data_IF_119427697053
#
_entry.id   IF_119427697053
#
_cell.length_a   1.000
_cell.length_b   1.000
_cell.length_c   1.000
_cell.angle_alpha   90.00
_cell.angle_beta   90.00
_cell.angle_gamma   90.00
#
_symmetry.space_group_name_H-M   'P 1'
#
loop_
_entity.id
_entity.type
_entity.pdbx_description
1 polymer ?
#
# COMPACT_ATOMS: atom_id res chain seq x y z
N UNK A 1 38.71 -9.71 55.72
CA UNK A 1 39.65 -10.51 54.65
C UNK A 1 38.88 -11.30 54.50
N UNK A 2 38.62 -11.86 53.29
CA UNK A 2 38.39 -12.83 52.24
C UNK A 2 37.22 -12.43 51.17
N UNK A 3 37.48 -11.79 50.49
CA UNK A 3 36.44 -12.21 48.83
C UNK A 3 36.36 -13.29 48.22
N UNK A 4 35.90 -13.14 47.09
CA UNK A 4 35.79 -14.11 46.08
C UNK A 4 34.59 -14.79 46.48
N UNK A 5 33.39 -15.32 45.28
CA UNK A 5 33.51 -15.80 43.83
C UNK A 5 32.18 -15.16 43.48
N UNK A 6 31.95 -14.01 42.56
CA UNK A 6 30.26 -13.95 41.74
C UNK A 6 30.93 -15.21 40.81
N UNK A 7 29.62 -15.73 40.72
CA UNK A 7 29.38 -16.78 39.65
C UNK A 7 28.18 -16.63 38.39
N UNK A 8 28.98 -16.12 37.27
CA UNK A 8 27.95 -15.92 35.93
C UNK A 8 27.46 -16.86 36.16
N UNK A 9 26.50 -16.98 35.55
CA UNK A 9 25.54 -17.80 34.74
C UNK A 9 25.20 -16.95 33.41
N UNK A 10 25.54 -17.79 32.82
CA UNK A 10 25.62 -18.01 31.39
C UNK A 10 24.81 -19.01 30.70
N UNK A 11 23.38 -18.47 30.50
CA UNK A 11 22.71 -19.24 30.06
C UNK A 11 22.95 -19.79 28.29
N UNK A 12 23.50 -20.52 28.31
CA UNK A 12 23.50 -21.00 27.02
C UNK A 12 22.29 -21.48 26.33
N UNK A 13 21.29 -20.54 25.67
CA UNK A 13 20.30 -20.38 24.81
C UNK A 13 20.55 -21.82 23.85
N UNK A 14 20.32 -22.54 23.44
CA UNK A 14 20.45 -23.55 22.77
C UNK A 14 19.47 -23.57 21.42
N UNK A 15 19.57 -22.42 20.66
CA UNK A 15 18.76 -22.52 19.57
C UNK A 15 18.83 -23.66 18.97
N UNK A 16 17.77 -24.34 18.75
CA UNK A 16 17.51 -25.28 17.66
C UNK A 16 17.83 -24.85 15.81
N UNK A 17 18.74 -25.51 15.16
CA UNK A 17 19.13 -26.02 14.28
C UNK A 17 18.44 -24.94 12.76
N UNK A 18 18.40 -23.85 13.09
CA UNK A 18 18.81 -23.43 11.63
C UNK A 18 19.84 -23.34 11.08
N UNK A 19 20.97 -23.89 10.95
CA UNK A 19 22.01 -24.39 9.85
C UNK A 19 22.22 -23.57 8.50
N UNK A 20 21.56 -22.49 8.21
CA UNK A 20 22.01 -21.64 7.04
C UNK A 20 23.72 -22.07 7.00
N UNK A 21 24.15 -21.88 5.70
CA UNK A 21 25.50 -22.00 5.06
C UNK A 21 26.19 -20.71 6.12
N UNK A 22 27.31 -21.05 7.04
CA UNK A 22 28.09 -19.96 7.84
C UNK A 22 28.00 -18.20 6.71
N UNK A 23 27.22 -17.56 7.05
CA UNK A 23 27.31 -15.90 6.76
C UNK A 23 25.86 -15.85 5.76
N UNK A 24 25.20 -16.74 5.69
CA UNK A 24 23.61 -16.13 5.09
C UNK A 24 22.64 -15.90 6.42
N UNK A 25 22.01 -14.60 6.75
CA UNK A 25 21.14 -14.45 7.50
C UNK A 25 19.51 -15.36 6.89
N UNK A 26 18.96 -15.88 8.25
CA UNK A 26 17.93 -16.81 7.93
C UNK A 26 17.07 -15.66 7.05
N UNK A 27 16.50 -14.47 7.48
CA UNK A 27 15.27 -13.92 6.38
C UNK A 27 15.91 -13.79 5.02
N UNK A 28 16.95 -14.09 4.30
CA UNK A 28 17.37 -14.00 2.91
C UNK A 28 17.15 -15.13 2.59
N UNK A 29 16.99 -16.08 3.53
CA UNK A 29 16.76 -17.53 2.91
C UNK A 29 15.20 -17.89 2.48
N UNK A 30 14.95 -18.15 0.92
CA UNK A 30 13.21 -18.39 0.45
C UNK A 30 12.50 -19.37 1.82
N UNK A 31 11.68 -19.40 2.22
CA UNK A 31 11.01 -19.75 2.53
C UNK A 31 10.88 -21.11 1.66
N UNK A 32 11.16 -22.25 3.07
CA UNK A 32 10.90 -23.53 2.58
C UNK A 32 9.08 -24.48 3.03
N UNK A 33 8.64 -25.31 2.36
CA UNK A 33 7.70 -26.08 2.88
C UNK A 33 8.02 -27.07 3.56
N UNK A 34 7.84 -26.84 4.97
CA UNK A 34 7.32 -27.45 6.17
C UNK A 34 6.79 -28.64 6.77
N UNK A 35 7.23 -29.91 6.81
CA UNK A 35 5.86 -30.85 6.85
C UNK A 35 5.09 -30.23 8.85
N UNK A 36 4.09 -30.42 8.63
CA UNK A 36 3.22 -30.01 10.06
C UNK A 36 3.85 -31.03 11.07
N UNK A 37 4.33 -31.17 12.31
CA UNK A 37 4.53 -31.44 13.24
C UNK A 37 3.98 -33.06 13.48
N UNK A 38 4.58 -33.97 14.24
CA UNK A 38 3.74 -34.57 14.80
C UNK A 38 3.87 -34.43 16.10
N UNK A 39 2.54 -34.46 16.73
CA UNK A 39 1.79 -33.77 18.06
C UNK A 39 1.04 -34.97 18.96
N UNK A 40 1.76 -35.00 20.33
CA UNK A 40 0.90 -36.24 21.38
C UNK A 40 -0.56 -35.84 21.42
N UNK A 41 -0.84 -35.09 21.49
CA UNK A 41 -2.50 -34.68 21.37
C UNK A 41 -3.14 -34.47 20.16
N UNK A 42 -3.25 -35.71 18.89
CA UNK A 42 -3.56 -35.60 17.81
C UNK A 42 -4.86 -35.18 17.82
N UNK A 43 -6.20 -34.87 18.51
CA UNK A 43 -7.49 -34.25 18.44
C UNK A 43 -7.72 -33.14 18.33
N UNK A 44 -6.43 -32.09 19.60
CA UNK A 44 -6.79 -30.61 19.43
C UNK A 44 -6.48 -29.77 18.30
N UNK A 45 -5.28 -30.36 16.96
CA UNK A 45 -5.32 -29.30 16.06
C UNK A 45 -6.19 -29.65 15.41
N UNK A 46 -6.86 -28.69 14.62
CA UNK A 46 -8.19 -28.59 13.58
C UNK A 46 -7.43 -27.74 12.50
N UNK A 47 -6.22 -27.12 11.90
CA UNK A 47 -5.23 -27.23 10.93
C UNK A 47 -4.04 -27.43 11.24
N UNK A 48 -2.84 -26.93 10.17
CA UNK A 48 -1.51 -27.52 10.04
C UNK A 48 -0.74 -26.10 11.03
N UNK A 49 -1.79 -25.04 10.75
CA UNK A 49 -0.82 -24.37 12.09
C UNK A 49 -0.81 -24.73 13.53
N UNK A 50 -2.20 -25.08 13.96
CA UNK A 50 -2.28 -26.09 15.23
C UNK A 50 -1.07 -26.48 15.71
N UNK A 51 -1.09 -27.47 14.70
CA UNK A 51 0.09 -28.85 14.99
C UNK A 51 1.74 -27.91 15.25
N UNK A 52 2.11 -27.08 14.34
CA UNK A 52 3.05 -26.36 15.11
C UNK A 52 2.91 -25.75 16.43
N UNK A 53 1.82 -25.10 16.51
CA UNK A 53 1.79 -24.39 18.14
C UNK A 53 1.54 -25.38 19.03
N UNK A 54 0.97 -26.18 18.80
CA UNK A 54 0.74 -27.79 19.86
C UNK A 54 2.30 -28.21 20.23
N UNK A 55 3.12 -28.27 18.86
CA UNK A 55 4.41 -29.05 19.26
C UNK A 55 5.61 -28.34 20.02
N UNK A 56 4.97 -26.94 19.83
CA UNK A 56 6.04 -25.93 20.80
C UNK A 56 5.78 -25.75 22.27
N UNK A 57 4.28 -25.92 22.72
CA UNK A 57 3.37 -26.03 23.70
C UNK A 57 3.70 -27.45 24.50
N UNK A 58 3.79 -28.44 23.72
CA UNK A 58 4.68 -30.08 24.12
C UNK A 58 5.86 -30.08 24.82
N UNK A 59 6.99 -29.28 23.66
CA UNK A 59 7.70 -29.07 23.86
C UNK A 59 8.16 -28.14 25.46
N UNK A 60 7.78 -27.28 25.77
CA UNK A 60 7.52 -26.79 26.87
C UNK A 60 6.98 -27.26 28.25
N UNK A 61 6.05 -28.41 27.92
CA UNK A 61 5.24 -28.99 28.91
C UNK A 61 3.99 -28.24 28.86
N UNK A 62 3.27 -27.01 28.43
CA UNK A 62 2.50 -26.69 28.39
C UNK A 62 1.38 -27.00 27.39
N UNK A 63 0.33 -26.74 27.60
CA UNK A 63 -1.13 -27.66 27.49
C UNK A 63 -2.15 -26.21 27.10
N UNK A 64 -2.75 -26.81 25.70
CA UNK A 64 -3.54 -25.48 25.74
C UNK A 64 -4.79 -24.93 26.27
N UNK A 65 -5.23 -23.84 26.52
CA UNK A 65 -5.97 -23.52 27.33
C UNK A 65 -7.38 -24.11 26.85
N UNK A 66 -8.49 -24.56 27.74
CA UNK A 66 -9.77 -24.68 27.66
C UNK A 66 -10.84 -23.80 26.33
N UNK A 67 -11.24 -24.05 25.85
CA UNK A 67 -12.55 -23.19 24.82
C UNK A 67 -12.85 -22.90 25.94
N UNK A 68 -13.38 -21.06 25.37
CA UNK A 68 -13.91 -19.79 25.86
C UNK A 68 -15.32 -20.12 25.74
N UNK A 69 -15.86 -19.54 26.69
CA UNK A 69 -17.65 -19.44 26.70
C UNK A 69 -17.94 -19.09 25.14
N UNK A 70 -19.04 -19.17 25.03
CA UNK A 70 -19.90 -18.64 23.87
C UNK A 70 -20.13 -17.26 23.56
N UNK A 71 -20.30 -16.65 24.15
CA UNK A 71 -20.75 -14.89 24.28
C UNK A 71 -18.64 -14.63 23.98
N UNK A 72 -17.75 -15.10 24.89
CA UNK A 72 -16.41 -14.48 24.85
C UNK A 72 -16.06 -14.41 23.54
N UNK A 73 -16.06 -16.21 23.05
CA UNK A 73 -15.85 -16.16 21.42
C UNK A 73 -16.51 -15.62 20.47
N UNK A 74 -17.86 -15.15 20.81
CA UNK A 74 -18.55 -13.98 19.68
C UNK A 74 -17.81 -12.76 19.62
N UNK A 75 -17.56 -12.22 20.42
CA UNK A 75 -17.10 -11.17 20.99
C UNK A 75 -15.10 -10.85 20.69
N UNK A 76 -14.55 -11.92 20.76
CA UNK A 76 -13.38 -12.03 20.38
C UNK A 76 -13.72 -11.92 18.65
N UNK A 77 -14.42 -12.82 17.83
CA UNK A 77 -14.40 -13.31 16.33
C UNK A 77 -14.59 -11.50 15.98
N UNK A 78 -15.55 -11.05 16.82
CA UNK A 78 -16.31 -9.44 16.31
C UNK A 78 -14.84 -8.30 15.97
N UNK A 79 -14.26 -8.74 17.24
CA UNK A 79 -13.63 -7.33 17.53
C UNK A 79 -11.95 -7.62 16.57
N UNK A 80 -11.53 -9.45 16.36
CA UNK A 80 -10.73 -9.66 15.06
C UNK A 80 -10.98 -9.11 13.53
N UNK A 81 -12.09 -9.59 13.55
CA UNK A 81 -12.70 -9.45 12.45
C UNK A 81 -12.92 -8.18 11.56
N UNK A 82 -14.11 -7.79 12.15
CA UNK A 82 -14.53 -5.93 12.00
C UNK A 82 -14.12 -5.13 13.07
N UNK A 83 -13.66 -5.03 14.05
CA UNK A 83 -12.93 -4.13 14.80
C UNK A 83 -14.49 -3.60 15.71
N UNK A 84 -15.43 -4.43 15.51
CA UNK A 84 -16.22 -3.92 16.50
C UNK A 84 -16.81 -4.81 17.16
N UNK A 85 -17.92 -4.45 18.40
CA UNK A 85 -18.03 -5.34 19.30
C UNK A 85 -19.86 -6.45 18.72
N UNK A 86 -20.17 -7.07 18.99
CA UNK A 86 -21.65 -8.32 18.31
C UNK A 86 -22.80 -6.79 19.26
N UNK A 87 -23.84 -7.08 18.43
CA UNK A 87 -24.91 -6.44 19.12
C UNK A 87 -25.17 -7.35 19.81
N UNK A 88 -26.36 -6.41 21.03
CA UNK A 88 -27.38 -7.63 21.89
C UNK A 88 -28.24 -8.65 21.21
N UNK A 89 -28.78 -8.56 19.64
CA UNK A 89 -29.23 -9.14 19.36
C UNK A 89 -28.53 -10.21 18.61
N UNK A 90 -27.25 -10.09 17.67
CA UNK A 90 -26.50 -11.18 17.30
C UNK A 90 -25.90 -12.00 18.84
N UNK A 91 -25.59 -11.24 19.85
CA UNK A 91 -25.25 -12.57 20.82
C UNK A 91 -26.70 -13.02 21.31
N UNK A 92 -28.08 -12.88 21.64
CA UNK A 92 -28.91 -13.58 21.42
C UNK A 92 -29.35 -14.69 20.52
N UNK A 93 -29.19 -14.86 19.11
CA UNK A 93 -28.99 -14.93 17.97
C UNK A 93 -27.65 -16.15 17.58
N UNK A 94 -26.79 -15.97 18.36
CA UNK A 94 -25.84 -17.01 18.37
C UNK A 94 -25.40 -17.90 20.00
N UNK A 95 -26.09 -17.12 20.59
CA UNK A 95 -26.90 -18.54 21.65
C UNK A 95 -27.68 -19.13 21.78
N UNK A 96 -28.80 -19.12 21.18
CA UNK A 96 -29.65 -19.83 20.25
C UNK A 96 -29.47 -20.33 19.44
N UNK A 97 -28.29 -20.85 18.63
CA UNK A 97 -27.95 -21.37 17.51
C UNK A 97 -27.32 -22.38 18.03
N UNK A 98 -27.85 -23.95 17.92
CA UNK A 98 -27.45 -24.91 18.24
C UNK A 98 -27.13 -25.72 17.07
N UNK A 99 -26.86 -25.31 15.47
CA UNK A 99 -26.22 -25.89 14.93
C UNK A 99 -24.38 -26.14 15.10
N UNK A 100 -24.03 -27.26 14.27
CA UNK A 100 -22.55 -27.24 14.85
C UNK A 100 -21.44 -26.74 14.08
N UNK A 101 -22.13 -26.04 13.20
CA UNK A 101 -21.25 -24.95 12.03
C UNK A 101 -21.66 -23.35 12.81
N UNK A 102 -22.63 -23.34 14.27
CA UNK A 102 -22.87 -22.19 14.35
C UNK A 102 -21.76 -20.50 13.88
N UNK A 103 -19.97 -21.15 14.91
CA UNK A 103 -19.71 -20.09 14.78
C UNK A 103 -18.76 -19.95 13.28
N UNK A 104 -18.90 -21.10 12.10
CA UNK A 104 -18.19 -20.88 11.06
C UNK A 104 -19.40 -20.04 10.20
N UNK A 105 -20.77 -19.61 10.34
CA UNK A 105 -21.59 -19.22 9.72
C UNK A 105 -21.61 -17.39 10.58
N UNK A 106 -21.09 -17.31 11.67
CA UNK A 106 -20.89 -16.23 12.21
C UNK A 106 -19.49 -15.71 11.78
N UNK A 107 -18.53 -16.37 11.11
CA UNK A 107 -17.35 -16.03 10.56
C UNK A 107 -17.71 -15.89 9.13
N UNK A 108 -17.94 -16.60 8.46
CA UNK A 108 -18.78 -16.11 6.98
C UNK A 108 -19.17 -14.77 6.78
N UNK A 109 -20.00 -14.38 8.00
CA UNK A 109 -21.16 -13.33 7.64
C UNK A 109 -20.27 -12.18 8.04
N UNK A 110 -19.17 -12.70 8.71
CA UNK A 110 -18.35 -11.16 9.26
C UNK A 110 -17.05 -10.55 8.04
N UNK A 111 -16.65 -11.76 7.22
CA UNK A 111 -15.56 -11.97 6.40
C UNK A 111 -16.12 -11.14 5.12
N UNK A 112 -17.56 -11.40 4.79
CA UNK A 112 -18.45 -10.71 4.08
C UNK A 112 -18.55 -9.29 4.36
N UNK A 113 -18.48 -8.86 5.67
CA UNK A 113 -18.71 -7.64 5.69
C UNK A 113 -18.59 -6.08 5.51
N UNK A 114 -18.83 -5.14 4.81
CA UNK A 114 -18.00 -4.13 4.56
C UNK A 114 -17.14 -3.43 5.87
N UNK A 115 -17.18 -3.78 6.42
CA UNK A 115 -16.64 -3.15 8.07
C UNK A 115 -15.56 -4.42 7.98
N UNK A 116 -15.12 -4.91 7.31
CA UNK A 116 -13.78 -5.96 7.32
C UNK A 116 -12.54 -5.37 6.13
N UNK A 117 -13.31 -4.61 5.42
CA UNK A 117 -12.15 -3.98 4.81
C UNK A 117 -12.25 -2.40 5.57
N UNK A 118 -12.77 -1.99 6.18
CA UNK A 118 -13.04 -0.46 7.06
C UNK A 118 -11.74 -1.24 8.16
N UNK A 119 -11.34 -2.12 8.52
CA UNK A 119 -10.98 -3.25 9.91
C UNK A 119 -9.84 -3.19 9.14
N UNK A 120 -9.24 -3.83 7.83
CA UNK A 120 -8.42 -4.39 7.78
C UNK A 120 -7.57 -3.37 6.73
N UNK A 121 -7.76 -2.69 5.69
CA UNK A 121 -7.37 -1.58 5.23
C UNK A 121 -6.82 -0.41 6.30
N UNK A 122 -6.85 -0.43 7.28
CA UNK A 122 -6.26 0.61 8.42
C UNK A 122 -4.61 -0.03 8.33
N UNK A 123 -4.69 -0.75 8.55
CA UNK A 123 -3.30 -1.15 9.28
C UNK A 123 -2.49 -1.12 7.91
N UNK A 124 -2.84 -1.35 6.45
CA UNK A 124 -2.22 -1.13 5.12
C UNK A 124 -2.29 0.99 5.32
N UNK A 125 -3.23 0.94 5.71
CA UNK A 125 -3.12 2.71 5.23
C UNK A 125 -1.98 3.17 6.54
N UNK A 126 -2.01 2.57 7.49
CA UNK A 126 -1.06 3.20 8.24
C UNK A 126 0.65 2.48 7.70
N UNK A 127 0.72 1.90 7.22
CA UNK A 127 2.19 1.60 6.21
C UNK A 127 2.24 2.20 5.62
N UNK A 128 1.43 2.61 4.48
CA UNK A 128 1.70 3.81 3.39
C UNK A 128 1.18 5.17 3.76
N UNK A 129 1.46 5.64 5.18
CA UNK A 129 1.38 7.00 5.57
C UNK A 129 0.17 8.00 5.51
N UNK A 130 -1.13 7.24 4.88
CA UNK A 130 -2.10 7.74 4.91
C UNK A 130 -2.12 8.92 5.73
N UNK A 131 -2.52 10.22 4.90
CA UNK A 131 -3.00 11.61 5.96
C UNK A 131 -3.87 11.97 4.64
N UNK A 132 -4.78 13.13 5.25
CA UNK A 132 -5.92 14.06 4.54
C UNK A 132 -5.52 15.61 4.49
N UNK A 133 -4.21 15.74 5.15
CA UNK A 133 -3.40 17.10 4.77
C UNK A 133 -1.77 17.05 4.38
N UNK A 134 -0.99 18.05 4.06
CA UNK A 134 -0.20 18.19 2.93
C UNK A 134 1.55 17.29 4.06
N UNK A 135 0.96 18.06 5.29
CA UNK A 135 2.67 17.81 6.22
C UNK A 135 3.18 18.99 6.21
N UNK A 136 4.29 19.33 6.35
CA UNK A 136 4.90 20.43 6.92
C UNK A 136 4.09 21.71 7.81
N UNK A 137 4.94 22.94 7.47
CA UNK A 137 4.43 23.74 8.64
C UNK A 137 2.92 24.31 8.03
N UNK A 138 2.89 24.30 6.82
CA UNK A 138 1.36 24.83 6.19
C UNK A 138 0.23 23.55 5.82
N UNK A 139 0.59 22.86 6.47
CA UNK A 139 0.01 21.35 6.71
C UNK A 139 -1.75 21.72 6.24
N UNK A 140 -1.97 22.07 4.46
CA UNK A 140 -3.35 22.11 4.27
C UNK A 140 -4.28 20.82 3.98
N UNK A 141 -5.28 20.91 3.86
CA UNK A 141 -5.98 19.81 3.64
C UNK A 141 -5.65 19.40 1.86
N UNK A 142 -5.90 17.66 1.97
CA UNK A 142 -5.61 17.43 0.62
C UNK A 142 -6.63 16.07 0.29
N UNK A 143 -6.89 15.66 -0.83
CA UNK A 143 -8.10 14.91 -1.02
C UNK A 143 -7.17 13.95 -1.38
N UNK A 144 -7.30 12.77 -0.25
CA UNK A 144 -6.75 11.71 -0.33
C UNK A 144 -8.01 10.27 -0.09
N UNK A 145 -8.95 10.36 0.18
CA UNK A 145 -9.92 9.66 0.29
C UNK A 145 -10.18 8.65 -0.70
N UNK A 146 -9.86 8.86 -1.66
CA UNK A 146 -10.67 8.26 -2.98
C UNK A 146 -9.07 7.02 -2.99
N UNK A 147 -8.06 7.12 -2.33
CA UNK A 147 -7.13 6.32 -2.34
C UNK A 147 -7.35 5.40 -0.91
N UNK A 148 -7.74 6.09 -0.40
CA UNK A 148 -8.86 5.34 1.48
C UNK A 148 -9.46 4.46 1.01
N UNK A 149 -10.26 4.70 0.21
CA UNK A 149 -11.56 4.02 -0.11
C UNK A 149 -11.33 2.98 -0.95
N UNK A 150 -10.06 2.98 -2.09
CA UNK A 150 -10.32 2.21 -2.97
C UNK A 150 -9.18 1.25 -2.17
N UNK A 151 -8.36 1.51 -0.76
CA UNK A 151 -7.43 0.40 -0.16
C UNK A 151 -9.05 -0.51 0.56
N UNK A 152 -9.93 0.17 1.25
CA UNK A 152 -11.15 -0.80 1.78
C UNK A 152 -11.80 -1.42 1.02
N UNK A 153 -12.01 -1.13 -0.66
CA UNK A 153 -12.67 -1.96 -1.58
C UNK A 153 -11.72 -3.18 -1.96
N UNK A 154 -10.40 -2.52 -2.15
CA UNK A 154 -9.41 -4.05 -2.54
C UNK A 154 -9.32 -4.84 -1.66
N UNK A 155 -10.29 -4.55 -0.39
CA UNK A 155 -9.88 -5.71 1.30
C UNK A 155 -11.14 -6.37 1.02
N UNK A 156 -12.22 -5.47 0.97
CA UNK A 156 -13.37 -6.61 0.63
C UNK A 156 -13.65 -7.04 -0.31
N UNK A 157 -13.37 -6.94 -1.65
CA UNK A 157 -13.38 -7.83 -3.17
C UNK A 157 -12.43 -8.65 -2.81
N UNK A 158 -11.13 -9.00 -1.73
CA UNK A 158 -10.08 -9.99 -1.51
C UNK A 158 -8.99 -10.26 -2.88
N UNK A 159 -8.96 -8.72 -3.44
CA UNK A 159 -8.00 -8.74 -4.07
C UNK A 159 -6.59 -9.38 -4.60
N UNK A 160 -6.51 -10.22 -5.18
CA UNK A 160 -4.89 -10.74 -5.04
C UNK A 160 -3.71 -10.23 -4.53
N UNK A 161 -2.91 -10.12 -3.57
CA UNK A 161 -2.08 -9.49 -3.10
C UNK A 161 -0.77 -9.04 -4.28
N UNK A 162 -0.51 -9.94 -4.86
CA UNK A 162 0.11 -9.94 -6.39
C UNK A 162 -0.08 -8.38 -6.98
N UNK A 163 -1.92 -8.55 -7.30
CA UNK A 163 -2.24 -7.72 -8.23
C UNK A 163 -2.48 -6.12 -7.03
N UNK A 164 -2.78 -6.02 -6.07
CA UNK A 164 -2.87 -5.17 -4.97
C UNK A 164 -1.58 -4.26 -5.11
N UNK A 165 -0.59 -5.26 -4.88
CA UNK A 165 0.94 -4.07 -5.10
C UNK A 165 1.06 -3.55 -6.37
N UNK A 166 0.88 -4.34 -7.10
CA UNK A 166 1.09 -4.26 -8.84
C UNK A 166 0.57 -3.01 -9.24
N UNK A 167 -1.01 -2.61 -8.79
CA UNK A 167 -2.29 -1.58 -8.82
C UNK A 167 -1.38 -0.59 -8.53
N UNK A 168 -0.63 -0.23 -7.09
CA UNK A 168 -0.24 0.76 -6.31
C UNK A 168 1.39 1.04 -7.15
N UNK A 169 2.15 0.19 -6.91
CA UNK A 169 3.36 0.80 -7.78
C UNK A 169 2.73 1.08 -8.84
N UNK A 170 2.36 0.74 -10.14
CA UNK A 170 2.35 0.71 -11.45
C UNK A 170 0.90 0.86 -11.85
N UNK A 171 0.08 0.92 -11.45
CA UNK A 171 -1.28 1.00 -11.93
C UNK A 171 -1.75 1.97 -12.85
N UNK A 172 -1.55 3.01 -13.21
CA UNK A 172 -1.07 3.92 -14.56
C UNK A 172 -0.40 3.32 -15.09
N UNK A 173 0.43 2.42 -15.57
CA UNK A 173 0.64 1.46 -16.38
C UNK A 173 0.54 0.82 -17.35
N UNK A 174 -0.54 -0.14 -16.34
CA UNK A 174 -1.34 -1.35 -16.81
C UNK A 174 -2.26 -0.80 -18.27
N UNK A 175 -1.99 -1.83 -18.71
CA UNK A 175 -2.99 -2.03 -20.38
C UNK A 175 -4.30 -1.37 -20.57
N UNK A 176 -4.53 -0.39 -20.45
CA UNK A 176 -6.13 0.05 -20.98
C UNK A 176 -6.59 0.41 -19.21
N UNK A 177 -5.83 0.97 -18.41
CA UNK A 177 -5.63 1.26 -17.02
C UNK A 177 -7.06 2.39 -16.62
N UNK A 178 -7.54 1.12 -15.82
CA UNK A 178 -8.64 2.05 -15.06
C UNK A 178 -8.94 3.27 -14.05
N UNK A 179 -9.71 4.12 -14.02
CA UNK A 179 -9.88 4.77 -12.79
C UNK A 179 -9.17 4.42 -11.68
N UNK A 180 -9.90 3.38 -10.97
CA UNK A 180 -9.40 2.34 -9.73
C UNK A 180 -8.12 2.63 -9.87
N UNK A 181 -7.53 1.39 -10.69
CA UNK A 181 -6.30 1.22 -11.24
C UNK A 181 -5.24 2.51 -10.42
N UNK A 182 -5.54 3.83 -11.51
CA UNK A 182 -4.98 4.90 -11.30
C UNK A 182 -4.88 5.70 -10.00
N UNK A 183 -5.96 5.29 -9.24
CA UNK A 183 -6.22 6.20 -7.84
C UNK A 183 -5.28 5.07 -6.64
N UNK A 184 -5.07 3.84 -6.95
CA UNK A 184 -4.13 2.57 -6.08
C UNK A 184 -2.92 3.25 -6.12
N UNK A 185 -2.55 4.03 -7.12
CA UNK A 185 -1.19 4.60 -7.20
C UNK A 185 -1.01 5.74 -6.11
N UNK A 186 -1.95 5.59 -5.66
CA UNK A 186 -1.91 7.20 -3.94
C UNK A 186 -0.95 6.72 -3.15
N UNK A 187 -0.69 5.30 -3.20
CA UNK A 187 0.11 5.01 -2.29
C UNK A 187 1.34 5.38 -2.16
N UNK A 188 1.78 6.32 -3.07
CA UNK A 188 3.27 7.00 -3.61
C UNK A 188 3.17 8.22 -3.30
N UNK A 189 1.47 8.62 -3.21
CA UNK A 189 1.58 10.10 -3.02
C UNK A 189 0.79 10.73 -1.59
N UNK A 190 1.29 9.77 -0.84
CA UNK A 190 0.81 9.90 0.88
C UNK A 190 2.47 10.65 1.05
N UNK A 191 3.16 10.64 0.31
CA UNK A 191 4.55 11.87 0.98
C UNK A 191 4.36 12.77 1.23
N UNK A 192 4.83 13.34 2.03
CA UNK A 192 4.37 15.10 2.25
C UNK A 192 4.52 16.19 1.60
N UNK A 193 3.80 17.18 0.98
CA UNK A 193 3.78 18.25 0.25
C UNK A 193 4.44 19.36 0.69
N UNK A 194 5.21 20.14 0.20
CA UNK A 194 5.57 21.81 0.53
C UNK A 194 5.32 22.49 -0.24
N UNK A 195 3.75 23.36 0.34
CA UNK A 195 3.26 24.09 -0.65
C UNK A 195 3.40 25.65 0.34
N UNK A 196 4.50 25.72 0.81
CA UNK A 196 5.35 27.06 1.65
C UNK A 196 5.74 28.33 0.23
N UNK A 197 5.52 29.47 0.30
CA UNK A 197 6.74 30.23 -0.62
C UNK A 197 7.94 30.43 -0.36
N UNK A 198 8.70 30.49 -1.44
CA UNK A 198 10.50 30.51 -1.24
C UNK A 198 10.70 29.10 -1.31
N UNK A 199 10.21 28.08 -1.23
CA UNK A 199 10.95 26.33 -1.13
C UNK A 199 11.85 26.53 -2.32
N UNK A 200 12.83 25.62 -2.47
CA UNK A 200 13.38 25.08 -3.34
C UNK A 200 12.58 23.36 -3.81
N UNK A 201 11.91 23.76 -4.95
CA UNK A 201 10.60 22.25 -5.37
C UNK A 201 11.34 21.09 -5.75
N UNK A 202 12.83 21.35 -6.57
CA UNK A 202 13.58 20.66 -7.04
C UNK A 202 13.95 19.51 -5.26
N UNK A 203 14.58 20.34 -4.51
CA UNK A 203 14.67 19.62 -2.82
C UNK A 203 13.86 18.98 -2.79
N UNK A 204 12.33 19.34 -2.38
CA UNK A 204 11.01 18.75 -1.96
C UNK A 204 10.79 17.53 -2.63
N UNK A 205 10.63 17.69 -4.26
CA UNK A 205 10.75 17.10 -5.53
C UNK A 205 11.73 15.29 -4.87
N UNK A 206 13.25 15.75 -4.85
CA UNK A 206 13.90 14.52 -4.10
C UNK A 206 13.58 14.03 -2.66
N UNK A 207 13.15 14.69 -2.50
CA UNK A 207 12.72 13.88 -0.75
C UNK A 207 11.84 13.36 -0.94
N UNK A 208 10.46 13.70 -1.45
CA UNK A 208 9.44 13.03 -1.95
C UNK A 208 10.06 11.48 -2.80
N UNK A 209 10.97 11.25 -3.57
CA UNK A 209 11.16 10.08 -3.68
C UNK A 209 11.99 9.61 -3.03
N UNK A 210 13.22 9.93 -2.21
CA UNK A 210 13.92 9.37 -0.81
C UNK A 210 12.29 8.90 -0.23
N UNK A 211 11.43 9.47 0.33
CA UNK A 211 10.44 8.76 1.08
C UNK A 211 9.76 7.83 0.49
N UNK A 212 9.43 7.74 -0.74
CA UNK A 212 9.00 6.53 -1.73
C UNK A 212 10.06 5.07 -1.49
N UNK A 213 11.30 5.75 -1.95
CA UNK A 213 12.09 4.48 -1.76
C UNK A 213 12.46 3.67 -0.38
N UNK A 214 12.30 4.55 1.24
CA UNK A 214 11.89 4.07 2.11
C UNK A 214 11.02 3.41 2.55
N UNK A 215 9.61 4.03 1.97
CA UNK A 215 8.29 3.20 2.04
C UNK A 215 8.30 1.70 1.38
N UNK A 216 9.29 1.94 0.05
CA UNK A 216 8.99 0.81 -0.42
C UNK A 216 9.53 -0.27 0.12
N UNK A 217 10.72 0.15 0.75
CA UNK A 217 11.96 -0.67 1.35
C UNK A 217 11.16 -1.22 2.26
N UNK A 218 10.46 -0.58 3.66
CA UNK A 218 9.66 -1.25 4.75
C UNK A 218 8.57 -1.71 4.45
N UNK A 219 7.95 -1.19 3.45
CA UNK A 219 6.39 -1.63 3.28
C UNK A 219 6.44 -3.12 2.55
N UNK A 220 6.84 -3.04 1.55
CA UNK A 220 6.92 -4.70 0.90
C UNK A 220 8.19 -5.34 0.74
N UNK A 221 9.30 -4.82 1.75
CA UNK A 221 10.79 -5.87 1.63
C UNK A 221 11.16 -5.99 3.33
N UNK A 222 10.21 -5.50 4.18
CA UNK A 222 10.86 -5.43 5.72
C UNK A 222 12.13 -5.00 6.23
N UNK A 223 12.70 -4.24 4.61
CA UNK A 223 13.87 -3.50 5.23
C UNK A 223 14.02 -1.86 5.07
N UNK A 224 15.05 -1.54 5.74
CA UNK A 224 15.86 0.08 6.46
C UNK A 224 16.11 0.58 5.45
N UNK A 225 15.96 1.26 4.07
CA UNK A 225 16.60 1.47 2.89
C UNK A 225 17.28 3.08 3.60
N UNK A 226 16.68 3.95 4.60
CA UNK A 226 17.15 4.54 4.52
C UNK A 226 18.05 4.92 4.71
N UNK A 227 18.97 4.23 5.74
CA UNK A 227 20.71 4.73 5.46
C UNK A 227 21.17 4.47 4.16
N UNK A 228 20.56 3.69 3.65
CA UNK A 228 21.88 4.23 2.50
C UNK A 228 21.60 5.13 1.11
N UNK A 229 20.74 5.90 1.66
CA UNK A 229 20.45 7.31 0.62
C UNK A 229 22.17 8.05 0.46
N UNK A 230 22.89 7.87 2.03
CA UNK A 230 23.92 8.39 2.23
C UNK A 230 25.02 7.92 2.18
N UNK A 231 25.32 6.43 2.39
CA UNK A 231 26.44 5.48 2.55
C UNK A 231 25.53 4.14 2.32
N UNK A 232 26.47 3.24 2.07
CA UNK A 232 26.51 1.32 2.39
C UNK A 232 25.37 1.46 3.31
N UNK A 233 24.54 0.63 3.87
CA UNK A 233 23.62 0.26 4.56
C UNK A 233 25.01 -0.02 5.66
N UNK A 234 24.64 -0.26 7.25
CA UNK A 234 25.82 -0.58 8.38
C UNK A 234 25.54 -2.00 8.20
N UNK A 235 24.64 -2.31 8.41
CA UNK A 235 23.80 -4.08 8.69
C UNK A 235 23.38 -4.68 7.82
N UNK A 236 22.53 -4.57 7.15
CA UNK A 236 22.03 -5.06 6.08
C UNK A 236 22.75 -4.84 5.15
N UNK A 237 23.03 -6.09 3.59
CA UNK A 237 23.79 -5.90 2.79
C UNK A 237 23.04 -5.02 1.64
N UNK A 238 22.95 -3.85 1.80
CA UNK A 238 22.83 -2.55 0.88
C UNK A 238 23.54 -1.93 0.59
N UNK A 239 23.57 -1.78 -0.67
CA UNK A 239 24.72 -0.57 -1.23
C UNK A 239 23.66 0.70 -1.22
N UNK A 240 24.87 1.90 -1.48
CA UNK A 240 24.10 2.67 -1.71
C UNK A 240 24.00 3.39 -3.42
N UNK A 241 24.81 2.39 -3.98
CA UNK A 241 24.41 2.38 -5.47
C UNK A 241 22.72 1.98 -5.53
N UNK A 242 22.46 0.73 -5.09
CA UNK A 242 21.34 -0.11 -5.43
C UNK A 242 20.10 0.75 -4.85
N UNK A 243 20.08 1.54 -3.18
CA UNK A 243 19.58 3.15 -3.24
C UNK A 243 18.87 3.44 -4.42
N UNK A 244 20.05 4.44 -5.00
CA UNK A 244 19.83 4.88 -6.04
C UNK A 244 19.43 4.06 -7.06
N UNK A 245 19.32 2.70 -7.60
CA UNK A 245 18.84 2.06 -8.62
C UNK A 245 17.34 1.95 -8.03
N UNK A 246 17.15 1.97 -6.88
CA UNK A 246 15.35 1.85 -6.73
C UNK A 246 14.70 3.28 -6.95
N UNK A 247 15.48 4.65 -5.94
CA UNK A 247 15.24 5.82 -6.56
C UNK A 247 15.31 6.01 -8.28
N UNK A 248 15.58 5.48 -9.28
CA UNK A 248 15.46 5.53 -10.78
C UNK A 248 13.95 5.49 -11.25
N UNK A 249 13.48 4.39 -10.51
CA UNK A 249 12.33 4.34 -11.14
C UNK A 249 11.04 5.14 -10.60
N UNK A 250 11.29 5.98 -9.44
CA UNK A 250 10.10 7.16 -8.69
C UNK A 250 10.57 8.42 -9.30
N UNK A 251 12.21 8.24 -9.64
CA UNK A 251 12.58 9.51 -10.76
C UNK A 251 11.62 9.96 -11.86
N UNK A 252 11.28 8.47 -12.64
CA UNK A 252 10.52 8.76 -13.90
C UNK A 252 8.60 9.27 -13.48
N UNK A 253 8.79 10.03 -12.68
CA UNK A 253 7.04 10.60 -12.06
C UNK A 253 6.57 11.60 -12.39
N UNK A 254 5.92 11.92 -13.00
CA UNK A 254 4.67 13.31 -12.36
C UNK A 254 3.50 12.64 -11.48
N UNK A 255 3.50 14.01 -11.14
CA UNK A 255 2.09 13.78 -9.61
C UNK A 255 1.27 14.47 -10.16
N UNK A 256 0.60 14.26 -11.15
CA UNK A 256 -0.81 14.87 -11.52
C UNK A 256 -2.08 14.57 -10.16
N UNK A 257 -2.62 15.92 -10.24
CA UNK A 257 -4.19 15.41 -9.70
C UNK A 257 -4.87 15.26 -10.89
N UNK A 258 -5.48 14.37 -10.36
CA UNK A 258 -6.70 13.47 -12.13
C UNK A 258 -8.09 13.75 -11.67
N UNK A 259 -8.71 14.62 -12.64
CA UNK A 259 -10.28 14.41 -11.92
C UNK A 259 -10.78 12.88 -12.54
N UNK A 260 -11.46 12.15 -11.03
CA UNK A 260 -11.66 10.87 -10.91
C UNK A 260 -13.19 11.13 -10.30
N UNK A 261 -14.06 11.42 -11.78
CA UNK A 261 -15.47 11.90 -11.29
C UNK A 261 -16.36 10.57 -10.73
N UNK A 262 -17.46 10.58 -9.08
CA UNK A 262 -17.88 9.66 -8.72
C UNK A 262 -19.03 9.27 -9.59
N UNK A 263 -19.60 7.73 -9.84
CA UNK A 263 -20.95 8.08 -10.84
C UNK A 263 -22.18 9.08 -10.66
N UNK A 264 -22.48 10.01 -10.07
CA UNK A 264 -23.02 10.66 -9.72
C UNK A 264 -22.41 12.26 -10.42
N UNK A 265 -21.35 12.58 -10.30
CA UNK A 265 -20.86 13.81 -11.05
C UNK A 265 -20.10 13.20 -12.38
N UNK A 266 -19.89 11.99 -12.57
CA UNK A 266 -19.92 11.71 -14.07
C UNK A 266 -21.61 12.11 -14.84
N UNK A 267 -22.56 11.76 -14.21
CA UNK A 267 -23.60 12.01 -14.57
C UNK A 267 -23.91 13.38 -14.97
N UNK A 268 -23.67 14.28 -13.94
CA UNK A 268 -23.68 15.45 -13.80
C UNK A 268 -22.74 16.34 -14.97
N UNK A 269 -21.83 15.53 -15.43
CA UNK A 269 -20.82 16.50 -16.29
C UNK A 269 -21.07 16.03 -17.47
N UNK A 270 -21.56 14.82 -17.92
CA UNK A 270 -22.73 14.12 -19.07
C UNK A 270 -23.46 14.96 -19.52
N UNK A 271 -24.54 14.99 -18.62
CA UNK A 271 -25.56 15.94 -19.15
C UNK A 271 -25.35 17.46 -18.81
N UNK A 272 -24.35 17.93 -18.18
CA UNK A 272 -23.89 19.75 -18.98
C UNK A 272 -23.13 19.27 -20.25
N UNK A 273 -22.51 18.22 -20.96
CA UNK A 273 -21.82 18.48 -21.66
C UNK A 273 -22.58 18.22 -22.97
N UNK A 274 -23.74 17.59 -22.62
CA UNK A 274 -25.46 17.31 -23.73
C UNK A 274 -25.40 18.65 -23.70
N UNK A 275 -25.88 19.63 -22.95
CA UNK A 275 -26.10 20.93 -22.88
C UNK A 275 -25.38 21.74 -23.83
N UNK A 276 -24.07 21.77 -23.21
CA UNK A 276 -23.11 22.61 -23.97
C UNK A 276 -23.33 22.20 -25.53
N UNK A 277 -23.48 20.70 -25.83
CA UNK A 277 -23.57 20.36 -27.43
C UNK A 277 -24.81 20.58 -28.13
N UNK A 278 -26.04 20.87 -27.50
CA UNK A 278 -27.02 21.14 -27.58
C UNK A 278 -26.61 22.92 -28.42
N UNK A 279 -26.40 23.97 -27.55
CA UNK A 279 -26.97 24.88 -27.31
C UNK A 279 -25.80 25.43 -28.31
N UNK A 280 -24.26 24.70 -28.53
CA UNK A 280 -23.51 25.12 -29.47
C UNK A 280 -23.62 24.50 -30.96
N UNK A 281 -24.89 23.59 -31.14
CA UNK A 281 -25.15 23.26 -32.35
C UNK A 281 -26.94 24.48 -33.00
N UNK A 282 -27.49 25.15 -31.98
CA UNK A 282 -27.77 26.51 -32.18
C UNK A 282 -27.45 27.54 -32.27
N UNK A 283 -26.06 27.84 -31.82
CA UNK A 283 -25.40 28.85 -31.69
C UNK A 283 -24.96 29.11 -33.70
N UNK A 284 -24.35 27.83 -33.79
CA UNK A 284 -24.06 27.40 -35.25
C UNK A 284 -25.02 27.43 -36.43
N UNK A 285 -26.14 27.28 -36.35
CA UNK A 285 -27.55 27.30 -36.86
C UNK A 285 -27.87 28.99 -36.85
N UNK A 286 -27.83 29.27 -36.11
CA UNK A 286 -28.32 30.75 -36.03
C UNK A 286 -27.50 31.35 -36.88
N UNK A 287 -28.38 32.88 -37.49
CA UNK A 287 -27.73 33.72 -38.56
C UNK A 287 -26.18 34.73 -37.75
N UNK A 288 -25.47 35.06 -38.65
CA UNK A 288 -24.00 35.04 -38.41
C UNK A 288 -24.36 37.20 -38.39
N UNK A 289 -24.14 37.42 -37.20
CA UNK A 289 -24.08 38.76 -36.78
C UNK A 289 -25.26 38.81 -36.27
N UNK A 290 -26.39 38.25 -36.59
CA UNK A 290 -28.13 38.57 -35.56
C UNK A 290 -27.88 38.29 -34.02
N UNK A 291 -28.79 39.24 -33.30
CA UNK A 291 -28.97 39.21 -31.69
C UNK A 291 -28.92 38.13 -31.32
N UNK A 292 -29.60 37.18 -31.65
CA UNK A 292 -30.52 36.23 -31.55
C UNK A 292 -29.14 34.75 -31.20
N UNK A 293 -27.95 34.98 -32.31
CA UNK A 293 -26.64 34.58 -31.92
C UNK A 293 -25.80 35.37 -30.95
N UNK A 294 -25.71 36.51 -31.24
CA UNK A 294 -25.09 37.05 -29.53
C UNK A 294 -25.66 36.06 -28.42
N UNK A 295 -26.60 36.75 -28.03
CA UNK A 295 -27.46 35.59 -27.12
C UNK A 295 -27.00 34.12 -26.97
N UNK A 296 -26.80 33.83 -27.77
CA UNK A 296 -27.08 31.96 -28.01
C UNK A 296 -25.84 31.95 -27.35
N UNK A 297 -24.21 32.60 -27.73
CA UNK A 297 -22.87 32.63 -27.56
C UNK A 297 -22.80 33.32 -26.14
N UNK A 298 -23.50 33.79 -25.49
CA UNK A 298 -23.25 34.45 -23.97
C UNK A 298 -23.48 33.77 -23.32
N UNK A 299 -25.12 32.50 -23.78
CA UNK A 299 -25.57 31.49 -22.81
C UNK A 299 -24.60 30.40 -22.78
N UNK A 300 -23.85 30.24 -24.46
CA UNK A 300 -23.08 29.13 -24.04
C UNK A 300 -21.48 29.57 -23.27
N UNK A 301 -20.96 30.49 -23.32
CA UNK A 301 -20.28 31.26 -22.54
C UNK A 301 -20.49 30.79 -21.04
N UNK A 302 -21.32 31.32 -20.62
CA UNK A 302 -21.93 31.35 -19.16
C UNK A 302 -22.03 29.86 -19.25
N UNK A 303 -22.59 28.32 -19.76
CA UNK A 303 -23.01 27.13 -19.27
C UNK A 303 -21.36 26.76 -19.62
N UNK A 304 -20.20 26.93 -20.30
CA UNK A 304 -19.54 26.10 -20.53
C UNK A 304 -18.50 27.03 -19.31
N UNK A 305 -18.70 27.76 -18.64
CA UNK A 305 -17.61 28.62 -17.07
C UNK A 305 -18.33 27.83 -15.64
N UNK A 306 -20.05 27.24 -16.09
CA UNK A 306 -20.67 26.70 -14.76
C UNK A 306 -20.58 24.87 -15.25
N UNK A 307 -19.10 24.45 -15.82
CA UNK A 307 -19.20 22.66 -16.08
C UNK A 307 -19.07 22.39 -14.57
N UNK A 308 -20.11 21.38 -14.14
CA UNK A 308 -19.90 20.90 -12.72
C UNK A 308 -18.43 19.95 -12.53
N UNK A 309 -17.75 20.60 -11.52
CA UNK A 309 -16.41 20.11 -10.66
C UNK A 309 -16.66 18.58 -10.33
N UNK A 310 -15.52 18.00 -10.77
CA UNK A 310 -15.34 16.27 -10.65
C UNK A 310 -14.27 16.64 -9.48
N UNK A 311 -14.61 15.43 -8.97
CA UNK A 311 -13.67 14.73 -7.19
C UNK A 311 -12.31 14.66 -8.20
N UNK A 312 -11.60 14.94 -7.60
CA UNK A 312 -9.62 15.06 -7.92
C UNK A 312 -8.89 13.38 -6.98
N UNK A 313 -8.13 12.96 -7.56
CA UNK A 313 -7.13 12.15 -6.62
C UNK A 313 -6.08 12.75 -7.15
N UNK A 314 -4.94 12.09 -6.02
CA UNK A 314 -3.77 12.67 -6.72
C UNK A 314 -3.01 11.20 -6.62
N UNK A 315 -2.47 11.16 -7.95
CA UNK A 315 -2.34 9.98 -8.60
C UNK A 315 -0.48 10.13 -9.05
N UNK A 316 0.13 8.87 -9.42
CA UNK A 316 1.11 8.45 -10.09
C UNK A 316 1.28 9.24 -11.52
N UNK A 317 1.68 9.27 -12.58
CA UNK A 317 2.19 9.06 -14.17
C UNK A 317 3.22 8.89 -14.51
N UNK A 318 3.40 7.78 -15.57
CA UNK A 318 4.72 7.46 -15.92
C UNK A 318 5.27 8.73 -17.28
N UNK A 319 6.03 9.86 -16.69
CA UNK A 319 6.66 10.18 -17.69
C UNK A 319 7.31 9.82 -19.33
N UNK A 320 6.90 10.79 -20.11
CA UNK A 320 6.71 10.48 -21.80
C UNK A 320 8.48 10.22 -21.66
N UNK A 321 9.51 11.48 -21.01
CA UNK A 321 10.49 11.80 -21.13
C UNK A 321 11.19 11.61 -20.21
N UNK A 322 12.45 10.33 -19.92
CA UNK A 322 12.75 9.66 -18.77
C UNK A 322 13.37 11.17 -18.24
N UNK A 323 14.15 11.28 -16.89
CA UNK A 323 14.71 12.42 -16.59
C UNK A 323 15.96 11.07 -15.93
N UNK A 324 17.53 11.71 -16.43
CA UNK A 324 18.50 11.36 -15.84
C UNK A 324 18.69 11.38 -14.37
N UNK A 325 18.96 9.97 -13.51
CA UNK A 325 19.12 9.85 -12.42
C UNK A 325 20.62 9.21 -11.93
N UNK A 326 21.15 10.28 -10.95
CA UNK A 326 22.34 10.06 -10.46
C UNK A 326 22.86 9.85 -9.37
N UNK A 327 23.46 8.97 -8.66
CA UNK A 327 23.67 9.05 -7.11
C UNK A 327 24.30 9.98 -6.61
N UNK A 328 23.62 10.79 -5.43
CA UNK A 328 23.97 11.62 -4.88
C UNK A 328 25.08 11.80 -3.82
N UNK A 329 26.32 11.95 -3.50
CA UNK A 329 27.56 12.48 -2.75
C UNK A 329 26.44 12.58 -1.38
N UNK A 330 27.07 11.49 -0.42
CA UNK A 330 26.20 11.68 0.91
C UNK A 330 24.94 11.87 0.74
N UNK A 331 23.89 11.57 -0.13
CA UNK A 331 22.70 12.10 -0.28
C UNK A 331 22.38 13.55 -0.77
N UNK A 332 22.94 14.27 -1.00
CA UNK A 332 23.09 15.86 -1.14
C UNK A 332 23.20 16.14 -2.72
N UNK A 333 21.78 16.23 -3.19
CA UNK A 333 20.65 16.36 -4.60
C UNK A 333 22.03 17.23 -5.35
N UNK A 334 22.61 18.51 -4.66
CA UNK A 334 23.23 19.19 -4.67
C UNK A 334 24.97 19.04 -5.66
N UNK A 335 24.77 17.85 -5.90
CA UNK A 335 25.98 16.50 -5.60
C UNK A 335 26.28 15.56 -6.24
N UNK A 336 25.79 15.45 -7.92
CA UNK A 336 25.38 14.62 -8.75
C UNK A 336 26.95 13.94 -8.61
N UNK A 337 26.77 12.36 -8.66
CA UNK A 337 27.65 11.54 -8.60
C UNK A 337 27.78 10.92 -10.29
N UNK A 338 27.86 9.84 -10.65
CA UNK A 338 28.18 8.83 -11.66
C UNK A 338 26.15 8.69 -12.17
N UNK A 339 25.76 8.47 -12.86
CA UNK A 339 24.33 7.95 -13.71
C UNK A 339 24.10 6.99 -13.35
N UNK A 340 22.99 6.38 -12.98
CA UNK A 340 22.55 5.26 -12.45
C UNK A 340 21.26 4.84 -13.21
N UNK A 341 21.33 3.42 -13.10
CA UNK A 341 19.93 3.01 -14.33
C UNK A 341 19.20 1.97 -13.48
N UNK A 342 17.79 1.96 -13.51
CA UNK A 342 17.10 1.54 -12.74
C UNK A 342 17.48 -0.40 -12.33
N UNK A 343 17.05 -0.09 -11.23
CA UNK A 343 17.59 -1.68 -10.57
C UNK A 343 17.24 -2.00 -8.88
N UNK A 344 17.48 -3.28 -9.06
CA UNK A 344 17.08 -3.60 -7.49
C UNK A 344 18.21 -4.41 -6.57
N UNK A 345 18.21 -4.07 -5.34
CA UNK A 345 19.23 -4.91 -4.40
C UNK A 345 19.45 -6.43 -4.68
N UNK A 346 20.68 -6.61 -5.03
CA UNK A 346 21.59 -8.20 -5.39
C UNK A 346 21.18 -8.96 -4.12
N UNK A 347 20.65 -8.52 -2.71
CA UNK A 347 20.81 -9.27 -2.24
C UNK A 347 19.50 -10.25 -2.30
N UNK A 348 18.52 -10.19 -2.47
CA UNK A 348 16.74 -10.30 -3.02
C UNK A 348 17.25 -10.76 -4.44
N UNK A 349 16.09 -11.77 -5.03
CA UNK A 349 16.05 -12.44 -5.92
C UNK A 349 16.47 -11.61 -7.38
N UNK A 350 17.06 -12.21 -8.60
CA UNK A 350 17.14 -11.55 -9.98
C UNK A 350 16.46 -11.09 -10.01
N UNK A 351 16.95 -9.51 -11.11
CA UNK A 351 15.72 -8.82 -11.44
C UNK A 351 16.26 -8.97 -13.27
N UNK A 352 15.75 -9.49 -14.19
CA UNK A 352 16.02 -9.21 -15.51
C UNK A 352 16.60 -7.86 -16.12
N UNK A 353 17.92 -8.45 -16.79
CA UNK A 353 18.60 -7.00 -17.01
C UNK A 353 17.79 -6.03 -18.19
N UNK A 354 17.60 -5.01 -17.92
CA UNK A 354 16.80 -4.29 -18.72
C UNK A 354 17.36 -2.91 -19.16
N UNK A 355 17.79 -2.27 -20.07
CA UNK A 355 18.42 -0.87 -20.08
C UNK A 355 16.91 -0.06 -19.94
N UNK A 356 15.76 -0.70 -20.13
CA UNK A 356 14.26 0.36 -20.30
C UNK A 356 13.56 -0.23 -19.07
N UNK A 357 14.35 -0.41 -17.68
CA UNK A 357 13.39 -0.96 -17.06
C UNK A 357 12.54 -0.13 -16.69
N UNK A 358 11.54 -0.28 -16.05
CA UNK A 358 10.36 0.77 -15.42
C UNK A 358 9.87 0.51 -14.69
N UNK A 359 8.38 1.40 -14.09
CA UNK A 359 8.24 0.84 -12.50
C UNK A 359 7.26 -0.12 -12.57
N UNK A 360 6.31 -0.65 -13.77
CA UNK A 360 5.69 -1.89 -13.65
C UNK A 360 6.19 -3.26 -13.91
N UNK A 361 7.75 -3.00 -14.66
CA UNK A 361 8.82 -4.38 -14.40
C UNK A 361 8.50 -4.19 -13.04
N UNK A 362 9.51 -3.67 -12.00
CA UNK A 362 9.62 -3.32 -11.20
C UNK A 362 8.71 -4.12 -10.18
N UNK A 363 6.90 -3.36 -10.15
CA UNK A 363 6.09 -3.88 -9.84
C UNK A 363 5.54 -5.54 -9.87
N UNK A 364 5.83 -6.16 -11.33
CA UNK A 364 6.17 -7.42 -11.49
C UNK A 364 7.21 -8.23 -10.83
N UNK A 365 8.33 -7.51 -10.58
CA UNK A 365 9.42 -8.32 -9.91
C UNK A 365 9.05 -8.42 -8.09
N UNK A 366 8.36 -7.23 -8.22
CA UNK A 366 8.26 -7.31 -6.51
C UNK A 366 7.05 -8.70 -6.00
N UNK A 367 6.18 -8.88 -7.06
CA UNK A 367 4.79 -9.49 -7.01
C UNK A 367 5.27 -11.06 -7.40
N UNK A 368 6.93 -11.02 -8.11
CA UNK A 368 7.14 -13.01 -8.54
C UNK A 368 7.49 -13.51 -7.72
N UNK A 369 6.92 -14.85 -7.88
CA UNK A 369 7.07 -16.03 -7.44
C UNK A 369 8.46 -16.58 -8.10
N UNK A 370 9.38 -16.23 -7.05
CA UNK A 370 10.71 -17.22 -7.17
C UNK A 370 11.93 -17.27 -6.46
#
# INVERSE_FOLDING_TARGET
>A
MRWQSLFLFFMFWNALGLQGKEGEHWAFIPPQHHAPPVVKQADWPKNPIDRFILAELESTNLKPSPETEKITLLRRVHLDVIGLPPTPDEVKAFLADQRPNAYEVVVERLLTSPRYGERWGRHWLDAARYADSDGYSHDAPRVMWQYRDWVIRATNDDLPFDQFVVEQLAGDMLPNATAAQRVATGFHRNTQINSEGGVDREQFRIDSIFDRVATTGEVLFGLTFGCAQCHDHKYDPIKQVEYYRMFAYYNQVDEPRREIPTTAEFNEQKNHDQKVTELSAKVNSAEQGSDTRKKLEAELAKLKKARPRATTALVMMQRSSPRVTHRFIQGNFTRPAEVIKPGVPGILHSFPESESANRLDFARWVTSRK
#
